data_IF_898603912062
#
_entry.id   IF_898603912062
#
_cell.length_a   1.000
_cell.length_b   1.000
_cell.length_c   1.000
_cell.angle_alpha   90.00
_cell.angle_beta   90.00
_cell.angle_gamma   90.00
#
_symmetry.space_group_name_H-M   'P 1'
#
loop_
_entity.id
_entity.type
_entity.pdbx_description
1 polymer ?
#
# COMPACT_ATOMS: atom_id res chain seq x y z
N UNK A 1 2.63 -7.69 16.57
CA UNK A 1 2.27 -8.37 15.68
C UNK A 1 3.22 -8.62 14.84
N UNK A 2 2.89 -9.78 14.52
CA UNK A 2 4.04 -10.36 12.96
C UNK A 2 3.47 -10.03 11.93
N UNK A 3 3.92 -9.17 10.68
CA UNK A 3 3.48 -9.05 9.40
C UNK A 3 3.40 -10.40 9.13
N UNK A 4 1.77 -10.59 8.21
CA UNK A 4 1.92 -11.39 7.51
C UNK A 4 1.97 -11.33 6.01
N UNK A 5 2.96 -11.52 5.28
CA UNK A 5 3.79 -10.78 3.72
C UNK A 5 2.46 -11.45 2.90
N UNK A 6 1.87 -12.53 2.93
CA UNK A 6 1.05 -13.07 2.24
C UNK A 6 -0.22 -12.45 2.19
N UNK A 7 -0.98 -12.00 3.54
CA UNK A 7 -2.09 -10.99 3.52
C UNK A 7 -1.62 -9.88 2.66
N UNK A 8 -0.57 -9.21 2.90
CA UNK A 8 -0.18 -8.09 2.34
C UNK A 8 -0.40 -7.98 0.78
N UNK A 9 0.33 -9.54 0.26
CA UNK A 9 0.81 -9.56 -1.29
C UNK A 9 -0.65 -9.42 -1.22
N UNK A 10 -1.61 -9.85 -1.47
CA UNK A 10 -2.77 -10.16 -1.97
C UNK A 10 -3.58 -8.92 -1.33
N UNK A 11 -3.67 -8.35 -0.64
CA UNK A 11 -4.39 -6.79 0.13
C UNK A 11 -3.23 -6.25 -1.47
N UNK A 12 -2.00 -5.65 -1.43
CA UNK A 12 -1.50 -5.14 -2.39
C UNK A 12 -2.28 -5.34 -4.24
N UNK A 13 -2.34 -6.73 -4.59
CA UNK A 13 -2.75 -6.57 -5.66
C UNK A 13 -4.10 -6.30 -5.67
N UNK A 14 -4.96 -6.16 -5.07
CA UNK A 14 -6.31 -5.87 -4.98
C UNK A 14 -6.31 -4.23 -5.08
N UNK A 15 -5.48 -3.81 -4.56
CA UNK A 15 -4.95 -2.05 -4.49
C UNK A 15 -4.84 -1.79 -5.89
N UNK A 16 -3.73 -2.33 -6.09
CA UNK A 16 -2.97 -2.49 -7.70
C UNK A 16 -4.15 -1.96 -8.74
N UNK A 17 -4.98 -3.35 -8.19
CA UNK A 17 -6.47 -3.00 -9.59
C UNK A 17 -6.84 -2.04 -9.39
N UNK A 18 -7.69 -1.55 -8.07
CA UNK A 18 -8.12 -0.52 -8.01
C UNK A 18 -7.91 1.15 -8.64
N UNK A 19 -6.39 1.05 -7.82
CA UNK A 19 -5.72 2.56 -8.20
C UNK A 19 -4.89 2.74 -9.78
N UNK A 20 -4.74 1.13 -10.37
CA UNK A 20 -3.38 1.30 -11.53
C UNK A 20 -2.27 1.98 -11.21
N UNK A 21 -1.87 1.43 -10.24
CA UNK A 21 0.03 1.52 -9.95
C UNK A 21 0.57 0.76 -10.46
N UNK A 22 2.16 1.27 -10.90
CA UNK A 22 3.26 -0.08 -10.72
C UNK A 22 4.15 -0.22 -9.53
N UNK A 23 4.12 -2.00 -9.32
CA UNK A 23 5.05 -2.31 -8.44
C UNK A 23 6.66 -2.73 -9.16
N UNK A 24 8.21 -2.18 -8.60
CA UNK A 24 9.21 -3.00 -9.18
C UNK A 24 10.06 -3.37 -8.16
N UNK A 25 10.06 -4.44 -8.02
CA UNK A 25 11.39 -5.22 -7.15
C UNK A 25 12.54 -4.54 -7.51
N UNK A 26 13.10 -3.93 -6.45
CA UNK A 26 14.75 -3.22 -6.75
C UNK A 26 15.60 -4.18 -6.15
N UNK A 27 15.08 -4.25 -5.04
CA UNK A 27 16.10 -5.50 -4.19
C UNK A 27 14.86 -6.56 -3.06
N UNK A 28 15.70 -7.88 -2.67
CA UNK A 28 15.08 -8.30 -1.82
C UNK A 28 14.19 -8.08 -1.34
N UNK A 29 14.16 -7.07 -0.54
CA UNK A 29 13.61 -6.54 1.04
C UNK A 29 12.94 -4.52 0.08
N UNK A 30 12.93 -4.40 -0.96
CA UNK A 30 12.85 -2.87 -1.47
C UNK A 30 12.03 -2.94 -2.79
N UNK A 31 10.98 -2.46 -2.64
CA UNK A 31 9.78 -2.37 -3.45
C UNK A 31 9.51 -0.96 -3.98
N UNK A 32 9.75 -0.69 -5.30
CA UNK A 32 9.23 0.99 -6.07
C UNK A 32 7.58 0.64 -6.09
N UNK A 33 6.97 1.69 -5.85
CA UNK A 33 5.68 1.97 -6.29
C UNK A 33 5.99 3.12 -7.51
N UNK A 34 5.15 3.09 -8.40
CA UNK A 34 4.62 4.22 -9.56
C UNK A 34 3.55 4.55 -9.53
N UNK A 35 3.30 5.33 -8.97
CA UNK A 35 1.72 6.31 -9.36
C UNK A 35 2.00 7.40 -9.15
N UNK A 36 0.86 7.67 -10.49
CA UNK A 36 0.30 9.34 -10.81
C UNK A 36 2.07 10.14 -11.13
N UNK A 37 2.95 9.90 -11.67
CA UNK A 37 3.93 10.12 -11.98
C UNK A 37 5.11 10.39 -11.26
N UNK A 38 4.86 9.66 -9.19
CA UNK A 38 5.73 10.05 -8.47
C UNK A 38 6.11 8.53 -8.10
N UNK A 39 7.19 8.54 -7.85
CA UNK A 39 7.86 7.41 -7.31
C UNK A 39 8.47 7.38 -5.90
N UNK A 40 7.97 5.67 -5.07
CA UNK A 40 8.16 5.86 -4.01
C UNK A 40 8.63 4.43 -3.68
N UNK A 41 9.54 4.53 -2.80
CA UNK A 41 10.28 3.20 -2.28
C UNK A 41 10.10 2.93 -0.86
N UNK A 42 10.14 1.69 -0.91
CA UNK A 42 9.33 1.08 -0.08
C UNK A 42 10.16 -0.10 0.71
N UNK A 43 10.82 -0.12 1.93
CA UNK A 43 11.77 -1.13 2.61
C UNK A 43 10.91 -2.04 3.16
N UNK A 44 10.62 -3.44 3.24
CA UNK A 44 9.51 -4.31 4.11
C UNK A 44 10.48 -5.29 4.90
N UNK A 45 10.64 -5.40 6.06
CA UNK A 45 10.78 -5.94 7.17
C UNK A 45 10.27 -6.56 8.34
N UNK A 46 10.50 -7.66 8.64
CA UNK A 46 9.42 -7.99 9.83
C UNK A 46 8.90 -6.75 10.71
N UNK A 47 9.48 -5.77 10.83
CA UNK A 47 8.78 -4.65 11.43
C UNK A 47 8.02 -4.09 10.75
N UNK A 48 7.52 -4.32 9.39
CA UNK A 48 6.90 -3.97 8.78
C UNK A 48 7.40 -3.11 7.56
N UNK A 49 6.19 -2.09 6.46
CA UNK A 49 6.81 -1.21 5.91
C UNK A 49 6.97 -0.34 5.58
N UNK A 50 8.31 0.40 5.56
CA UNK A 50 9.06 1.71 5.43
C UNK A 50 9.34 2.79 4.52
N UNK A 51 9.12 3.97 4.92
CA UNK A 51 8.81 4.66 3.74
C UNK A 51 9.78 6.09 4.30
N UNK A 52 10.89 6.50 3.78
CA UNK A 52 11.52 7.33 4.05
C UNK A 52 11.73 7.22 5.46
N UNK A 53 11.60 7.99 6.84
CA UNK A 53 11.71 7.84 8.15
C UNK A 53 10.54 7.41 9.16
N UNK A 54 9.57 6.85 8.38
CA UNK A 54 8.17 6.35 8.84
C UNK A 54 8.40 4.92 8.39
N UNK A 55 7.42 4.34 9.81
CA UNK A 55 7.29 2.26 9.48
C UNK A 55 5.89 2.72 9.75
N UNK A 56 5.71 1.89 8.87
CA UNK A 56 4.08 1.02 8.96
C UNK A 56 3.92 -0.15 9.21
N UNK A 57 2.84 -0.80 10.18
CA UNK A 57 2.41 -2.40 10.26
C UNK A 57 2.22 -3.29 9.39
N UNK A 58 1.28 -2.28 8.47
CA UNK A 58 0.72 -2.82 6.84
C UNK A 58 1.00 -2.18 6.07
N UNK A 59 1.14 -2.69 4.71
CA UNK A 59 0.77 -2.04 3.31
C UNK A 59 -0.71 -0.81 3.43
N UNK A 60 -1.82 -1.52 4.16
CA UNK A 60 -2.46 -0.07 4.00
C UNK A 60 -2.75 0.80 4.82
N UNK A 61 -1.91 0.69 5.95
CA UNK A 61 -1.43 1.42 6.55
C UNK A 61 -0.78 2.79 6.27
N UNK A 62 -0.06 2.33 5.44
CA UNK A 62 1.34 3.13 4.63
C UNK A 62 0.72 3.89 3.19
N UNK A 63 -0.68 3.05 2.38
CA UNK A 63 -1.24 3.49 1.68
C UNK A 63 -2.24 4.88 2.22
N UNK A 64 -2.85 4.40 3.36
CA UNK A 64 -3.80 5.20 3.83
C UNK A 64 -2.93 6.78 4.10
N UNK A 65 -1.80 6.62 4.65
CA UNK A 65 -1.39 7.65 4.87
C UNK A 65 -0.68 8.96 3.78
N UNK A 66 0.04 7.51 3.03
CA UNK A 66 0.71 8.38 1.71
C UNK A 66 0.23 8.66 0.23
N UNK A 67 -1.48 8.25 0.16
CA UNK A 67 -1.89 7.91 -1.15
C UNK A 67 -3.60 8.76 -1.51
N UNK A 68 -3.76 9.43 -1.12
CA UNK A 68 -4.84 10.75 -1.20
C UNK A 68 -6.07 10.08 -1.92
N UNK A 69 -5.62 9.20 -3.12
CA UNK A 69 -6.16 8.68 -4.14
C UNK A 69 -7.16 6.99 -3.55
N UNK A 70 -5.65 6.87 -3.09
CA UNK A 70 -5.94 5.52 -1.93
C UNK A 70 -7.46 5.79 -1.01
N UNK A 71 -7.16 6.92 -0.36
CA UNK A 71 -8.06 7.03 0.65
C UNK A 71 -9.80 7.53 0.12
N UNK A 72 -9.29 8.28 -1.11
CA UNK A 72 -10.54 8.55 -1.82
C UNK A 72 -11.67 7.01 -2.41
N UNK A 73 -10.59 5.87 -2.87
CA UNK A 73 -10.93 5.05 -3.61
C UNK A 73 -11.87 4.15 -2.21
N UNK A 74 -10.81 3.88 -0.83
CA UNK A 74 -11.52 3.26 0.26
C UNK A 74 -12.77 3.83 1.14
N UNK A 75 -12.78 5.29 1.05
CA UNK A 75 -13.94 5.94 1.29
C UNK A 75 -15.10 5.92 0.50
N UNK A 76 -15.07 5.92 -0.61
CA UNK A 76 -16.13 5.56 -1.94
C UNK A 76 -16.54 4.26 -1.36
N UNK A 77 -15.82 3.38 -1.15
CA UNK A 77 -16.43 1.63 -0.86
C UNK A 77 -17.05 1.85 0.13
N UNK A 78 -16.62 2.23 1.59
CA UNK A 78 -16.95 2.37 2.66
C UNK A 78 -18.46 3.09 2.78
N UNK A 79 -18.96 3.90 1.54
CA UNK A 79 -20.15 4.80 1.54
C UNK A 79 -20.64 3.85 1.08
N UNK A 80 -20.29 3.71 -0.63
CA UNK A 80 -21.13 2.14 -1.26
C UNK A 80 -21.65 1.05 -0.03
N UNK A 81 -20.74 0.23 1.07
CA UNK A 81 -21.43 -0.72 1.77
C UNK A 81 -22.42 -0.09 2.82
N UNK A 82 -21.83 1.30 3.50
CA UNK A 82 -22.73 1.58 4.12
C UNK A 82 -24.39 2.29 3.47
N UNK A 83 -24.37 2.61 2.41
CA UNK A 83 -25.39 2.99 1.48
C UNK A 83 -26.38 1.81 1.17
N UNK A 84 -25.91 1.02 1.32
CA UNK A 84 -26.94 -0.45 0.82
C UNK A 84 -27.47 -0.77 2.24
#
# INVERSE_FOLDING_TARGET
MTLNIKEEIEYIRTVQQQLHFELEAVDKNVVTIKYDGDVVQIEISEAGFKINDSTYDTFEQLMMNHFKSFQDVFMSEVMKKLGQ
#
